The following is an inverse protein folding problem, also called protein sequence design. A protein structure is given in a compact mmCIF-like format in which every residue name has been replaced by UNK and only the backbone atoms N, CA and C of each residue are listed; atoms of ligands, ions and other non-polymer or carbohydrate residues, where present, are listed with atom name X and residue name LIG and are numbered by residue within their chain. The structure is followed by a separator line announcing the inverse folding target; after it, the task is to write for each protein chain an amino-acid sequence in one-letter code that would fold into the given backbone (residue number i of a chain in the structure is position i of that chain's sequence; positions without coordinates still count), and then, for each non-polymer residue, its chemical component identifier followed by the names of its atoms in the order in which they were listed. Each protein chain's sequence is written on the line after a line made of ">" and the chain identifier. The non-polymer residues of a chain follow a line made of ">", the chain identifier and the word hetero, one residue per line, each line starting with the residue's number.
data_IF_131007324798
#
_entry.id   IF_131007324798
#
_cell.length_a   1.000
_cell.length_b   1.000
_cell.length_c   1.000
_cell.angle_alpha   90.00
_cell.angle_beta   90.00
_cell.angle_gamma   90.00
#
_symmetry.space_group_name_H-M   'P 1'
#
loop_
_entity.id
_entity.type
_entity.pdbx_description
1 polymer ?
#
# COMPACT_ATOMS: atom_id res chain seq x y z
N UNK A 1 -23.10 20.33 -16.53
CA UNK A 1 -24.14 20.21 -15.75
C UNK A 1 -23.20 20.69 -14.60
N UNK A 2 -23.24 21.98 -14.02
CA UNK A 2 -22.46 22.77 -13.02
C UNK A 2 -23.18 21.89 -11.31
N UNK A 3 -22.07 21.93 -10.56
CA UNK A 3 -22.18 21.28 -9.33
C UNK A 3 -21.29 22.49 -8.47
N UNK A 4 -22.08 23.06 -7.51
CA UNK A 4 -21.51 23.45 -6.30
C UNK A 4 -21.42 23.09 -5.12
N UNK A 5 -20.22 23.22 -4.60
CA UNK A 5 -20.19 22.78 -2.99
C UNK A 5 -18.56 23.23 -3.11
N UNK A 6 -18.21 23.42 -1.50
CA UNK A 6 -17.26 24.30 -1.04
C UNK A 6 -15.99 23.01 -0.90
N UNK A 7 -14.74 23.57 -0.86
CA UNK A 7 -13.94 22.95 -0.76
C UNK A 7 -13.66 21.69 -0.44
N UNK A 8 -12.75 20.62 -0.41
CA UNK A 8 -12.85 19.11 0.63
C UNK A 8 -14.34 18.84 0.59
N UNK A 9 -15.32 19.09 0.31
CA UNK A 9 -16.40 18.36 0.39
C UNK A 9 -16.86 17.05 -0.85
N UNK A 10 -16.01 16.75 -1.23
CA UNK A 10 -15.66 15.31 -2.63
C UNK A 10 -16.34 15.74 -3.68
N UNK A 11 -16.61 16.56 -4.33
CA UNK A 11 -16.89 16.73 -5.81
C UNK A 11 -16.60 15.54 -6.88
N UNK A 12 -15.02 16.14 -6.50
CA UNK A 12 -14.23 14.70 -7.37
C UNK A 12 -14.26 13.71 -6.88
N UNK A 13 -14.06 13.29 -6.23
CA UNK A 13 -14.43 11.85 -5.68
C UNK A 13 -16.25 11.66 -6.16
N UNK A 14 -17.51 12.23 -5.71
CA UNK A 14 -18.38 12.01 -6.18
C UNK A 14 -18.44 11.51 -7.59
N UNK A 15 -17.68 12.32 -8.48
CA UNK A 15 -18.16 12.20 -9.86
C UNK A 15 -17.42 11.39 -10.76
N UNK A 16 -16.01 11.59 -9.76
CA UNK A 16 -15.37 10.06 -10.36
C UNK A 16 -15.94 8.72 -9.79
N UNK A 17 -16.74 8.16 -8.53
CA UNK A 17 -17.15 7.09 -8.40
C UNK A 17 -18.54 6.94 -9.01
N UNK A 18 -19.23 7.48 -9.64
CA UNK A 18 -20.55 7.50 -10.34
C UNK A 18 -20.67 6.14 -10.94
N UNK A 19 -19.61 5.69 -11.84
CA UNK A 19 -19.77 4.58 -11.88
C UNK A 19 -19.45 3.40 -11.36
N UNK A 20 -18.89 3.55 -10.14
CA UNK A 20 -18.02 2.15 -8.77
C UNK A 20 -19.75 2.23 -8.11
N UNK A 21 -20.83 2.66 -8.29
CA UNK A 21 -21.70 3.49 -7.24
C UNK A 21 -23.25 2.85 -8.10
N UNK A 22 -22.89 3.42 -9.13
CA UNK A 22 -24.38 3.60 -9.94
C UNK A 22 -24.25 2.99 -11.54
N UNK A 23 -23.73 1.61 -11.47
CA UNK A 23 -22.71 0.86 -12.52
C UNK A 23 -23.71 0.70 -13.46
N UNK A 24 -24.77 0.44 -13.19
CA UNK A 24 -25.96 0.10 -14.33
C UNK A 24 -26.58 1.60 -15.06
N UNK A 25 -26.37 2.84 -14.51
CA UNK A 25 -27.07 4.27 -14.97
C UNK A 25 -25.46 4.87 -15.18
N UNK A 26 -24.47 4.93 -14.73
CA UNK A 26 -23.01 5.64 -15.27
C UNK A 26 -22.10 4.46 -15.52
N UNK A 27 -21.72 4.82 -16.88
CA UNK A 27 -20.27 4.06 -17.62
C UNK A 27 -19.10 4.97 -17.09
N UNK A 28 -17.86 5.02 -17.56
CA UNK A 28 -16.56 5.74 -17.21
C UNK A 28 -16.65 6.76 -16.84
N UNK A 29 -16.03 7.23 -16.07
CA UNK A 29 -16.10 8.91 -16.13
C UNK A 29 -14.05 9.23 -16.99
N UNK A 30 -14.68 10.58 -17.46
CA UNK A 30 -12.96 10.88 -17.71
C UNK A 30 -12.87 12.59 -16.95
N UNK A 31 -11.81 12.89 -16.63
CA UNK A 31 -11.17 14.16 -16.29
C UNK A 31 -10.67 14.78 -17.71
N UNK A 32 -11.10 16.21 -18.23
CA UNK A 32 -10.65 17.08 -18.64
C UNK A 32 -9.66 18.15 -17.95
N UNK A 33 -8.79 17.59 -18.09
CA UNK A 33 -7.64 18.90 -17.30
C UNK A 33 -7.66 19.72 -17.87
N UNK A 34 -7.55 20.97 -16.86
CA UNK A 34 -7.19 22.61 -17.77
C UNK A 34 -7.53 22.37 -19.23
N UNK A 35 -7.32 23.77 -19.73
CA UNK A 35 -7.35 24.91 -20.68
C UNK A 35 -8.68 24.69 -21.30
N UNK A 36 -8.70 24.99 -22.59
CA UNK A 36 -10.13 25.54 -23.13
C UNK A 36 -10.91 24.33 -23.86
N UNK A 37 -12.32 24.21 -23.57
CA UNK A 37 -13.21 23.22 -23.68
C UNK A 37 -13.65 23.10 -24.99
N UNK A 38 -13.62 22.57 -25.93
CA UNK A 38 -13.66 22.28 -27.18
C UNK A 38 -14.58 20.84 -27.59
N UNK A 39 -15.46 20.74 -28.50
CA UNK A 39 -16.12 19.76 -29.58
C UNK A 39 -15.36 18.43 -29.83
N UNK A 40 -13.92 18.65 -30.21
CA UNK A 40 -13.08 18.03 -30.75
C UNK A 40 -12.32 17.45 -29.66
N UNK A 41 -12.12 18.06 -28.11
CA UNK A 41 -11.41 17.36 -26.96
C UNK A 41 -12.30 16.46 -26.45
N UNK A 42 -13.51 17.15 -26.44
CA UNK A 42 -14.41 16.19 -25.91
C UNK A 42 -15.19 15.09 -27.19
N UNK A 43 -15.37 15.00 -28.45
CA UNK A 43 -14.95 13.43 -28.98
C UNK A 43 -14.15 12.59 -28.81
N UNK A 44 -12.75 13.10 -28.67
CA UNK A 44 -11.27 12.84 -27.95
C UNK A 44 -10.98 11.74 -26.64
N UNK A 45 -11.88 12.39 -26.05
CA UNK A 45 -12.32 12.23 -24.55
C UNK A 45 -13.42 10.98 -24.97
N UNK A 46 -14.49 11.29 -25.11
CA UNK A 46 -15.30 10.00 -25.30
C UNK A 46 -14.99 8.90 -26.08
N UNK A 47 -14.21 9.30 -27.35
CA UNK A 47 -13.83 7.70 -27.77
C UNK A 47 -12.78 7.17 -27.41
N UNK A 48 -11.92 7.72 -26.56
CA UNK A 48 -11.33 6.62 -25.03
C UNK A 48 -12.23 6.27 -24.09
N UNK A 49 -12.99 6.53 -23.47
CA UNK A 49 -14.13 6.14 -22.38
C UNK A 49 -14.78 4.81 -23.66
N UNK A 50 -15.11 4.79 -24.66
CA UNK A 50 -15.25 4.22 -25.77
C UNK A 50 -14.02 3.05 -25.73
N UNK A 51 -13.70 3.38 -25.78
CA UNK A 51 -11.89 2.45 -26.55
C UNK A 51 -11.97 1.12 -25.00
N UNK A 52 -11.37 2.12 -23.89
CA UNK A 52 -10.83 1.46 -22.79
C UNK A 52 -12.00 0.90 -21.68
N UNK A 53 -13.11 1.27 -22.25
CA UNK A 53 -14.39 -0.06 -21.39
C UNK A 53 -14.94 -0.88 -22.19
N UNK A 54 -14.19 -1.20 -23.47
CA UNK A 54 -14.92 -1.78 -24.73
C UNK A 54 -16.40 -1.99 -24.50
N UNK A 55 -17.05 -0.49 -25.11
CA UNK A 55 -18.24 -0.14 -24.64
C UNK A 55 -18.75 -0.84 -26.13
N UNK A 56 -20.18 -1.60 -25.96
CA UNK A 56 -20.42 -1.62 -27.22
C UNK A 56 -21.81 -0.50 -27.33
N UNK A 57 -21.98 -1.32 -28.37
CA UNK A 57 -23.71 0.28 -29.10
C UNK A 57 -24.61 -0.05 -28.46
N UNK A 58 -24.75 -1.01 -27.53
CA UNK A 58 -25.91 -1.29 -27.27
C UNK A 58 -25.72 -0.85 -25.90
N UNK A 59 -24.74 -0.53 -25.24
CA UNK A 59 -24.59 0.05 -23.64
C UNK A 59 -25.52 1.52 -23.36
N UNK A 60 -26.19 1.94 -22.79
CA UNK A 60 -27.51 2.70 -22.63
C UNK A 60 -26.82 4.08 -21.29
N UNK A 61 -25.32 3.03 -20.43
CA UNK A 61 -24.80 4.03 -19.50
C UNK A 61 -24.52 5.25 -19.38
N UNK A 62 -24.34 6.03 -19.03
CA UNK A 62 -24.35 7.91 -19.10
C UNK A 62 -22.86 7.84 -18.57
N UNK A 63 -22.20 8.62 -19.31
CA UNK A 63 -20.57 8.65 -19.95
C UNK A 63 -20.41 10.10 -18.86
N UNK A 64 -19.48 10.51 -18.14
CA UNK A 64 -19.27 11.33 -17.65
C UNK A 64 -17.66 12.13 -18.15
N UNK A 65 -18.21 13.63 -17.52
CA UNK A 65 -16.95 14.25 -18.61
C UNK A 65 -16.66 15.25 -17.37
N UNK A 66 -15.78 14.63 -16.35
CA UNK A 66 -15.74 15.55 -15.22
C UNK A 66 -14.32 16.67 -15.34
N UNK A 67 -15.22 18.24 -15.73
CA UNK A 67 -14.14 19.38 -15.75
C UNK A 67 -13.52 19.53 -14.83
N UNK A 68 -12.06 19.33 -14.61
CA UNK A 68 -11.50 19.33 -13.08
C UNK A 68 -9.95 20.59 -13.38
N UNK A 69 -9.89 20.74 -11.94
CA UNK A 69 -8.46 21.88 -12.41
C UNK A 69 -9.23 23.41 -12.72
N UNK A 70 -10.74 23.74 -12.73
CA UNK A 70 -11.21 24.62 -13.24
C UNK A 70 -12.40 25.33 -12.43
N UNK A 71 -12.16 25.00 -11.74
CA UNK A 71 -12.50 25.47 -10.03
C UNK A 71 -12.45 26.99 -10.16
N UNK A 72 -13.55 27.88 -10.03
CA UNK A 72 -13.53 29.74 -10.31
C UNK A 72 -13.27 30.10 -11.52
N UNK A 73 -13.41 29.09 -12.44
CA UNK A 73 -13.10 29.61 -13.67
C UNK A 73 -14.31 28.95 -14.96
N UNK A 74 -15.47 29.67 -14.70
CA UNK A 74 -16.32 28.89 -15.59
C UNK A 74 -16.12 29.23 -17.16
N UNK A 75 -17.20 28.48 -17.72
CA UNK A 75 -16.77 28.45 -19.55
C UNK A 75 -17.20 29.78 -20.04
N UNK A 76 -16.29 29.86 -21.11
CA UNK A 76 -16.69 31.18 -21.96
C UNK A 76 -18.14 30.84 -23.03
N UNK A 77 -18.87 32.03 -23.24
CA UNK A 77 -20.11 31.25 -24.14
C UNK A 77 -19.53 31.19 -25.57
N UNK A 78 -18.56 30.93 -25.94
CA UNK A 78 -17.63 30.21 -27.14
C UNK A 78 -17.65 28.33 -26.57
N UNK A 79 -17.48 28.25 -24.76
CA UNK A 79 -16.61 26.98 -24.44
C UNK A 79 -18.17 25.95 -24.64
N UNK A 80 -19.27 27.05 -23.74
CA UNK A 80 -20.59 26.55 -24.05
C UNK A 80 -21.28 25.92 -25.45
N UNK A 81 -20.82 27.23 -26.20
CA UNK A 81 -21.80 26.63 -27.54
C UNK A 81 -20.50 25.26 -28.25
N UNK A 82 -19.33 25.50 -27.83
CA UNK A 82 -18.73 23.69 -27.95
C UNK A 82 -19.30 23.06 -27.44
N UNK A 83 -19.62 22.88 -26.32
CA UNK A 83 -20.27 21.69 -25.66
C UNK A 83 -21.37 21.25 -25.72
N UNK A 84 -22.48 22.38 -26.33
CA UNK A 84 -23.53 22.34 -26.57
C UNK A 84 -23.95 21.77 -27.88
N UNK A 85 -22.87 21.74 -29.17
CA UNK A 85 -22.79 21.67 -30.45
C UNK A 85 -22.45 20.02 -30.15
N UNK A 86 -20.80 19.60 -29.37
CA UNK A 86 -20.75 18.53 -29.07
C UNK A 86 -22.13 17.18 -28.44
N UNK A 87 -22.56 17.41 -27.33
CA UNK A 87 -24.04 17.16 -26.47
C UNK A 87 -25.11 16.84 -27.93
N UNK A 88 -25.52 17.66 -28.94
CA UNK A 88 -25.79 17.20 -29.79
C UNK A 88 -25.91 17.04 -30.97
N UNK A 89 -24.84 16.05 -31.45
CA UNK A 89 -23.96 15.49 -32.36
C UNK A 89 -25.34 14.20 -32.46
N UNK A 90 -25.60 14.35 -33.69
CA UNK A 90 -26.52 12.45 -33.81
C UNK A 90 -25.78 12.05 -35.56
N UNK A 91 -24.54 11.32 -35.23
CA UNK A 91 -23.97 10.89 -36.66
C UNK A 91 -24.75 9.49 -36.82
N UNK A 92 -25.02 8.78 -37.74
CA UNK A 92 -24.96 7.42 -37.57
C UNK A 92 -24.10 6.75 -37.52
N UNK A 93 -22.83 7.21 -37.84
CA UNK A 93 -21.97 6.00 -37.56
C UNK A 93 -21.24 5.80 -35.91
N UNK A 94 -21.30 6.69 -35.00
CA UNK A 94 -21.50 6.91 -33.70
C UNK A 94 -22.36 6.94 -33.03
N UNK A 95 -23.66 7.08 -33.39
CA UNK A 95 -24.55 7.35 -33.00
C UNK A 95 -24.66 7.98 -31.84
N UNK A 96 -24.61 8.74 -31.79
CA UNK A 96 -24.83 10.09 -30.70
C UNK A 96 -23.74 10.27 -29.20
N UNK A 97 -23.05 9.87 -29.51
CA UNK A 97 -22.20 9.60 -28.03
C UNK A 97 -22.37 11.08 -27.44
N UNK A 98 -22.67 11.78 -28.19
CA UNK A 98 -22.84 13.27 -27.09
C UNK A 98 -24.29 13.42 -26.00
N UNK A 99 -25.17 12.95 -26.78
CA UNK A 99 -26.12 12.18 -25.81
C UNK A 99 -26.27 11.41 -24.98
N UNK A 100 -25.21 10.87 -24.54
CA UNK A 100 -25.24 10.40 -23.87
C UNK A 100 -23.98 10.66 -22.32
N UNK A 101 -23.50 11.70 -23.07
CA UNK A 101 -22.32 12.28 -22.35
C UNK A 101 -22.95 13.60 -21.23
N UNK A 102 -22.57 13.63 -19.98
CA UNK A 102 -22.65 14.00 -18.73
C UNK A 102 -21.52 14.91 -18.37
N UNK A 103 -21.62 16.51 -18.86
CA UNK A 103 -20.18 16.64 -18.79
C UNK A 103 -20.79 17.83 -17.15
N UNK A 104 -19.94 17.34 -16.34
CA UNK A 104 -20.03 18.02 -15.01
C UNK A 104 -18.99 18.79 -14.64
N UNK A 105 -19.17 20.44 -13.94
CA UNK A 105 -18.14 21.00 -13.57
C UNK A 105 -18.16 21.50 -12.35
N UNK A 106 -17.38 21.18 -11.54
CA UNK A 106 -16.76 21.44 -10.33
C UNK A 106 -16.74 22.91 -9.95
N UNK A 107 -17.74 23.62 -8.95
CA UNK A 107 -17.68 24.79 -8.69
C UNK A 107 -17.56 24.84 -7.31
N UNK A 108 -16.40 25.65 -6.98
CA UNK A 108 -16.54 26.58 -5.14
C UNK A 108 -17.17 27.65 -4.96
N UNK A 109 -17.15 28.49 -5.97
CA UNK A 109 -17.86 29.78 -5.38
C UNK A 109 -19.49 29.32 -6.08
N UNK A 110 -20.80 30.03 -4.62
CA UNK A 110 -21.76 29.70 -4.98
C UNK A 110 -22.45 30.90 -6.47
N UNK A 111 -21.69 31.67 -5.96
CA UNK A 111 -22.24 32.74 -6.95
C UNK A 111 -21.70 32.71 -8.74
N UNK A 112 -20.43 31.88 -8.88
CA UNK A 112 -20.10 31.55 -10.13
C UNK A 112 -20.71 30.69 -10.22
N UNK A 113 -21.14 29.91 -9.80
CA UNK A 113 -22.07 27.86 -10.01
C UNK A 113 -23.75 28.89 -10.77
N UNK A 114 -24.05 29.64 -9.64
CA UNK A 114 -25.11 30.45 -10.16
C UNK A 114 -25.15 30.99 -11.84
N UNK A 115 -23.89 31.87 -11.84
CA UNK A 115 -23.71 32.82 -12.96
C UNK A 115 -23.75 31.20 -14.44
N UNK A 116 -23.22 30.36 -14.41
CA UNK A 116 -22.89 29.56 -15.22
C UNK A 116 -24.20 28.51 -15.50
N UNK A 117 -25.32 28.32 -14.32
CA UNK A 117 -26.49 27.58 -14.81
C UNK A 117 -27.14 28.91 -15.07
N UNK A 118 -27.31 30.18 -15.31
CA UNK A 118 -27.70 30.95 -16.15
C UNK A 118 -27.16 31.05 -17.42
N UNK A 119 -26.34 31.05 -17.64
CA UNK A 119 -25.59 30.83 -18.78
C UNK A 119 -25.95 29.88 -19.71
N UNK A 120 -26.04 28.61 -18.68
CA UNK A 120 -26.07 27.28 -19.81
C UNK A 120 -27.52 27.52 -20.25
N UNK A 121 -28.79 27.99 -19.29
CA UNK A 121 -30.03 28.13 -19.45
C UNK A 121 -30.56 28.93 -20.78
N UNK A 122 -29.67 30.19 -20.72
CA UNK A 122 -29.90 30.75 -21.47
C UNK A 122 -29.68 29.66 -23.24
N UNK A 123 -28.35 29.50 -23.23
CA UNK A 123 -28.13 28.85 -24.76
C UNK A 123 -29.08 27.30 -24.68
N UNK A 124 -28.81 26.47 -23.63
CA UNK A 124 -30.06 24.77 -23.73
C UNK A 124 -31.17 25.09 -23.27
N UNK A 125 -31.97 26.25 -23.35
CA UNK A 125 -33.24 26.49 -22.18
C UNK A 125 -33.22 26.04 -20.90
N UNK A 126 -34.17 25.61 -20.43
CA UNK A 126 -34.79 25.67 -18.82
C UNK A 126 -33.98 23.63 -18.57
N UNK A 127 -33.51 23.51 -17.25
CA UNK A 127 -32.30 22.38 -17.41
C UNK A 127 -33.74 21.21 -16.71
N UNK A 128 -33.93 20.47 -16.75
CA UNK A 128 -35.21 19.97 -16.28
C UNK A 128 -35.04 19.72 -14.61
N UNK A 129 -33.78 19.54 -14.37
CA UNK A 129 -33.28 19.65 -12.92
C UNK A 129 -32.73 21.22 -12.39
N UNK A 130 -32.72 21.23 -10.61
CA UNK A 130 -32.36 22.64 -10.82
C UNK A 130 -31.39 22.45 -10.79
N UNK A 131 -30.15 23.87 -11.44
CA UNK A 131 -28.87 23.97 -10.83
C UNK A 131 -28.75 25.14 -10.61
N UNK A 132 -27.46 25.10 -9.81
CA UNK A 132 -26.27 24.16 -10.09
C UNK A 132 -26.81 23.42 -8.56
N UNK A 133 -26.39 22.15 -9.25
CA UNK A 133 -26.25 20.63 -8.07
C UNK A 133 -25.82 20.87 -6.90
N UNK A 134 -26.25 21.47 -6.50
CA UNK A 134 -25.77 21.20 -4.64
C UNK A 134 -25.24 20.24 -3.77
N UNK A 135 -23.90 19.66 -3.83
CA UNK A 135 -23.21 18.77 -3.19
C UNK A 135 -23.07 18.89 -1.80
N UNK A 136 -23.87 18.27 -1.09
CA UNK A 136 -23.76 18.68 0.45
C UNK A 136 -22.35 17.77 1.41
N UNK A 137 -21.68 16.42 0.53
CA UNK A 137 -20.68 15.83 1.20
C UNK A 137 -22.01 14.79 2.20
N UNK A 138 -20.75 13.78 2.75
CA UNK A 138 -21.44 12.96 3.90
C UNK A 138 -21.83 13.88 5.19
N UNK A 139 -22.93 13.14 5.59
CA UNK A 139 -23.45 13.77 6.97
C UNK A 139 -22.72 13.84 8.11
N UNK A 140 -22.42 15.18 8.81
CA UNK A 140 -21.06 15.07 9.66
C UNK A 140 -20.97 14.32 10.81
N UNK A 141 -22.16 13.43 11.55
CA UNK A 141 -22.59 12.47 12.06
C UNK A 141 -21.61 11.17 11.70
N UNK A 142 -21.14 11.09 10.62
CA UNK A 142 -20.80 10.31 9.51
C UNK A 142 -18.99 9.99 9.59
N UNK A 143 -18.31 11.62 9.77
CA UNK A 143 -17.40 11.83 9.72
C UNK A 143 -16.27 11.11 10.59
N UNK A 144 -16.17 11.07 11.72
CA UNK A 144 -15.36 10.10 12.21
C UNK A 144 -15.46 8.62 12.00
N UNK A 145 -16.38 8.24 11.82
CA UNK A 145 -16.52 7.04 11.30
C UNK A 145 -15.25 7.03 9.54
N UNK A 146 -15.90 8.18 8.67
CA UNK A 146 -14.78 8.00 7.61
C UNK A 146 -13.46 8.14 8.02
N UNK A 147 -13.09 8.93 8.65
CA UNK A 147 -12.06 9.31 9.06
C UNK A 147 -10.95 7.98 9.77
N UNK A 148 -12.25 7.34 10.53
CA UNK A 148 -11.34 6.27 10.83
C UNK A 148 -11.09 4.89 9.68
N UNK A 149 -12.01 4.76 8.78
CA UNK A 149 -11.85 3.95 7.72
C UNK A 149 -11.04 4.79 6.87
N UNK A 150 -11.04 5.52 6.61
CA UNK A 150 -9.34 6.32 5.94
C UNK A 150 -8.20 6.11 6.43
N UNK A 151 -8.19 6.05 7.76
CA UNK A 151 -6.55 6.04 8.23
C UNK A 151 -6.28 4.91 8.67
N UNK A 152 -7.07 3.71 8.51
CA UNK A 152 -7.09 2.22 8.61
C UNK A 152 -6.74 1.85 7.34
N UNK A 153 -7.28 2.46 5.99
CA UNK A 153 -7.27 2.26 4.69
C UNK A 153 -5.70 2.60 4.23
N UNK A 154 -5.16 3.66 4.62
CA UNK A 154 -4.44 4.55 4.12
C UNK A 154 -2.78 4.13 5.15
N UNK A 155 -3.16 3.73 6.24
CA UNK A 155 -1.97 3.09 6.64
C UNK A 155 -1.64 1.64 7.59
N UNK A 156 -2.78 1.07 7.35
CA UNK A 156 -2.94 -0.37 7.55
C UNK A 156 -2.87 -1.02 9.04
N UNK A 157 -3.33 0.03 10.19
CA UNK A 157 -3.18 -0.02 10.85
C UNK A 157 -4.64 0.44 11.99
N UNK A 158 -5.20 -0.42 13.14
CA UNK A 158 -6.12 0.09 13.54
C UNK A 158 -5.73 0.47 14.88
N UNK A 159 -6.27 0.82 15.93
CA UNK A 159 -6.21 1.51 17.23
C UNK A 159 -5.17 2.87 17.37
N UNK A 160 -5.51 3.74 15.78
CA UNK A 160 -4.42 4.83 16.14
C UNK A 160 -5.28 5.73 16.87
N UNK A 161 -6.26 5.65 17.86
CA UNK A 161 -6.87 6.07 18.99
C UNK A 161 -6.50 6.33 20.09
N UNK A 162 -5.87 5.16 20.60
CA UNK A 162 -4.83 4.78 21.56
C UNK A 162 -3.30 5.43 21.71
N UNK A 163 -3.14 5.80 20.37
CA UNK A 163 -1.58 6.49 20.32
C UNK A 163 -2.18 8.38 20.52
N UNK A 164 -3.49 8.92 20.47
CA UNK A 164 -3.92 9.80 20.86
C UNK A 164 -4.49 10.39 19.22
N UNK A 165 -4.73 9.50 18.14
CA UNK A 165 -5.16 9.96 16.79
C UNK A 165 -6.24 9.12 17.26
N UNK A 166 -7.39 10.26 17.36
CA UNK A 166 -8.73 9.37 18.03
C UNK A 166 -9.74 10.59 17.06
N UNK A 167 -10.39 9.94 15.83
CA UNK A 167 -11.09 11.48 15.45
C UNK A 167 -12.42 11.49 16.24
N UNK A 168 -13.09 10.89 16.94
CA UNK A 168 -14.25 11.11 17.85
C UNK A 168 -13.79 12.33 19.00
N UNK A 169 -13.03 12.50 18.96
CA UNK A 169 -12.32 13.79 19.70
C UNK A 169 -12.28 15.07 18.86
N UNK A 170 -12.50 14.76 17.75
CA UNK A 170 -12.80 16.53 16.82
C UNK A 170 -14.25 16.77 17.00
N UNK A 171 -14.52 17.62 16.83
CA UNK A 171 -15.57 18.44 16.60
C UNK A 171 -16.23 18.68 15.12
N UNK A 172 -16.84 17.41 14.46
CA UNK A 172 -17.27 18.28 13.02
C UNK A 172 -17.80 18.74 12.96
N UNK A 173 -18.28 19.80 13.51
CA UNK A 173 -18.95 21.36 13.74
C UNK A 173 -17.73 22.23 13.49
N UNK A 174 -16.38 22.12 13.91
CA UNK A 174 -15.88 22.72 14.00
C UNK A 174 -14.88 23.28 12.55
N UNK A 175 -15.39 22.30 11.64
CA UNK A 175 -14.94 22.39 10.18
C UNK A 175 -15.77 22.98 9.10
N UNK A 176 -15.08 23.48 8.31
CA UNK A 176 -15.99 24.00 6.97
C UNK A 176 -16.21 22.71 6.14
N UNK A 177 -15.21 21.64 5.82
CA UNK A 177 -15.72 20.26 5.13
C UNK A 177 -15.10 19.24 5.50
N UNK A 178 -15.63 18.44 5.54
CA UNK A 178 -15.04 16.72 5.47
C UNK A 178 -12.81 16.87 5.52
N UNK A 179 -12.38 17.72 4.41
CA UNK A 179 -11.52 17.61 3.61
C UNK A 179 -10.62 18.48 5.18
N UNK A 180 -11.21 19.66 5.63
CA UNK A 180 -10.22 20.48 6.31
C UNK A 180 -10.61 18.87 7.79
N UNK A 181 -11.76 18.56 8.37
CA UNK A 181 -11.82 17.36 8.91
C UNK A 181 -10.89 16.16 8.55
N UNK A 182 -10.21 15.94 7.83
CA UNK A 182 -9.09 14.94 7.86
C UNK A 182 -7.84 15.35 7.41
N UNK A 183 -7.87 16.54 7.02
CA UNK A 183 -6.16 17.01 7.19
C UNK A 183 -5.90 17.47 8.71
N UNK A 184 -6.52 17.71 9.70
CA UNK A 184 -6.83 18.08 10.64
C UNK A 184 -6.32 16.97 11.43
N UNK A 185 -6.53 15.67 11.41
CA UNK A 185 -6.62 14.03 12.03
C UNK A 185 -5.65 13.71 11.54
N UNK A 186 -4.83 14.24 9.59
CA UNK A 186 -3.49 13.83 9.48
C UNK A 186 -2.68 14.74 10.11
N UNK A 187 -2.64 16.00 10.37
CA UNK A 187 -1.76 16.43 10.72
C UNK A 187 -1.56 16.16 12.27
N UNK A 188 -2.38 15.56 12.91
CA UNK A 188 -2.10 14.75 14.42
C UNK A 188 -1.16 13.67 13.80
N UNK A 189 -1.90 12.73 13.32
CA UNK A 189 -0.99 11.51 13.01
C UNK A 189 0.21 11.71 12.46
N UNK A 190 0.79 12.53 11.79
CA UNK A 190 1.92 12.69 11.86
C UNK A 190 3.19 13.59 12.61
N UNK A 191 2.07 14.29 13.52
CA UNK A 191 2.82 14.89 14.63
C UNK A 191 3.03 13.82 15.78
N UNK A 192 2.09 12.85 15.74
CA UNK A 192 2.54 12.05 16.68
C UNK A 192 3.80 10.96 16.37
N UNK A 193 3.54 10.76 14.93
CA UNK A 193 4.61 9.53 14.17
C UNK A 193 6.12 10.18 14.26
N UNK A 194 5.96 11.79 14.06
CA UNK A 194 7.37 12.41 14.55
C UNK A 194 7.90 12.09 15.52
N UNK A 195 7.06 12.47 16.94
CA UNK A 195 7.58 12.27 18.02
C UNK A 195 7.82 11.06 18.23
N UNK A 196 7.36 10.04 17.91
CA UNK A 196 7.59 8.69 18.35
C UNK A 196 8.95 8.10 17.59
N UNK A 197 9.41 8.68 16.23
CA UNK A 197 10.63 8.96 15.43
C UNK A 197 11.74 9.43 16.37
N UNK A 198 11.54 10.89 16.96
CA UNK A 198 12.26 11.14 17.75
C UNK A 198 12.83 10.88 19.16
N UNK A 199 11.80 9.88 19.55
CA UNK A 199 12.59 8.95 20.99
C UNK A 199 13.60 8.26 20.32
N UNK A 200 13.75 7.59 18.93
CA UNK A 200 14.76 6.76 18.74
C UNK A 200 16.52 7.80 18.47
N UNK A 201 17.57 7.25 18.90
CA UNK A 201 18.91 7.65 18.96
C UNK A 201 19.12 7.65 17.27
N UNK A 202 18.68 6.27 16.91
CA UNK A 202 18.89 6.25 15.19
C UNK A 202 17.76 5.58 15.08
N UNK A 203 16.68 5.94 13.94
CA UNK A 203 15.90 5.09 13.24
C UNK A 203 16.07 3.77 12.88
N UNK A 204 15.00 2.85 13.32
CA UNK A 204 15.35 1.45 13.46
C UNK A 204 14.50 0.87 12.25
N UNK A 205 14.53 -0.25 11.45
CA UNK A 205 13.54 -1.00 10.69
C UNK A 205 13.80 -2.27 10.91
N UNK A 206 12.40 -2.99 11.03
CA UNK A 206 12.72 -4.62 11.56
C UNK A 206 12.12 -5.31 10.39
N UNK A 207 12.60 -6.19 10.03
CA UNK A 207 12.58 -7.01 8.55
C UNK A 207 12.41 -8.66 9.52
N UNK A 208 11.75 -9.47 9.44
CA UNK A 208 11.58 -9.98 9.80
C UNK A 208 11.36 -11.12 8.47
N UNK A 209 12.51 -12.12 8.10
CA UNK A 209 12.51 -13.23 6.95
C UNK A 209 12.43 -14.46 7.74
N UNK A 210 10.93 -14.64 6.83
CA UNK A 210 10.81 -16.39 6.89
C UNK A 210 11.49 -17.15 5.97
N UNK A 211 12.80 -18.43 5.93
CA UNK A 211 13.34 -18.91 4.86
C UNK A 211 12.93 -20.09 5.18
N UNK A 212 12.10 -20.76 4.53
CA UNK A 212 11.34 -21.62 4.23
C UNK A 212 11.45 -22.44 2.64
N UNK A 213 11.18 -23.63 2.77
CA UNK A 213 10.69 -24.44 1.67
C UNK A 213 9.86 -24.22 0.53
N UNK A 214 9.31 -23.02 0.93
CA UNK A 214 7.80 -22.60 0.11
C UNK A 214 7.72 -21.23 -0.57
N UNK A 215 7.58 -21.20 -1.94
CA UNK A 215 7.53 -19.94 -2.52
C UNK A 215 6.08 -18.89 -2.04
N UNK A 216 5.07 -19.89 -1.39
CA UNK A 216 3.94 -19.43 -1.18
C UNK A 216 4.05 -18.67 0.57
N UNK A 217 3.83 -18.13 0.80
CA UNK A 217 3.43 -17.24 1.85
C UNK A 217 2.09 -16.24 2.36
N UNK A 218 1.54 -17.10 1.87
CA UNK A 218 -0.22 -16.80 2.04
C UNK A 218 -0.36 -16.92 3.54
N UNK A 219 0.35 -17.32 4.52
CA UNK A 219 0.13 -17.21 5.84
C UNK A 219 0.44 -15.86 6.42
N UNK A 220 1.59 -15.01 5.41
CA UNK A 220 1.76 -13.69 5.70
C UNK A 220 0.88 -12.89 5.42
N UNK A 221 0.10 -12.71 4.40
CA UNK A 221 -0.80 -12.10 3.91
C UNK A 221 -2.05 -11.67 5.34
N UNK A 222 -1.85 -13.19 5.96
CA UNK A 222 -3.32 -13.47 6.97
C UNK A 222 -3.16 -12.60 8.80
N UNK A 223 -1.58 -12.24 8.40
CA UNK A 223 -0.58 -11.77 9.70
C UNK A 223 -0.29 -9.90 9.32
N UNK A 224 0.00 -10.08 8.31
CA UNK A 224 0.11 -7.96 7.43
C UNK A 224 -1.22 -7.80 7.50
N UNK A 225 -1.15 -6.22 7.53
CA UNK A 225 -1.86 -5.61 6.45
C UNK A 225 -1.54 -5.52 4.70
N UNK A 226 -2.57 -4.41 4.02
CA UNK A 226 -1.88 -3.83 2.58
C UNK A 226 -1.10 -3.56 2.51
N UNK A 227 -0.51 -2.76 3.12
CA UNK A 227 1.07 -1.99 3.05
C UNK A 227 1.97 -2.87 3.06
N UNK A 228 2.74 -3.36 2.15
CA UNK A 228 3.25 -4.62 1.47
C UNK A 228 4.33 -5.13 2.90
N UNK A 229 3.96 -6.16 3.00
CA UNK A 229 4.73 -6.97 4.92
C UNK A 229 4.67 -6.27 5.68
N UNK A 230 3.78 -4.91 5.79
CA UNK A 230 4.17 -4.23 7.06
C UNK A 230 3.12 -5.38 7.92
N UNK A 231 3.30 -5.07 9.62
CA UNK A 231 2.77 -6.12 10.46
C UNK A 231 1.88 -5.34 10.70
N UNK A 232 0.78 -6.17 11.02
CA UNK A 232 -1.32 -6.06 11.96
C UNK A 232 -1.06 -6.54 12.85
N UNK A 233 -1.14 -5.57 14.20
CA UNK A 233 -1.01 -5.58 15.02
C UNK A 233 -2.51 -6.47 15.65
N UNK A 234 -3.70 -6.25 14.72
CA UNK A 234 -4.97 -7.03 15.51
C UNK A 234 -4.71 -8.44 14.66
N UNK A 235 -4.35 -8.57 13.63
CA UNK A 235 -4.00 -9.99 12.88
C UNK A 235 -3.17 -10.78 13.42
N UNK A 236 -2.21 -10.38 14.39
CA UNK A 236 -1.10 -10.67 15.29
C UNK A 236 -1.97 -11.35 16.49
N UNK A 237 -2.72 -10.75 17.31
CA UNK A 237 -3.19 -10.41 18.52
C UNK A 237 -4.27 -11.79 17.78
N UNK A 238 -5.19 -11.67 17.00
CA UNK A 238 -5.84 -12.40 16.50
C UNK A 238 -5.35 -13.69 16.35
N UNK A 239 -4.35 -14.03 16.06
CA UNK A 239 -3.48 -15.13 16.12
C UNK A 239 -3.06 -15.91 17.23
N UNK A 240 -3.02 -15.32 18.07
CA UNK A 240 -2.57 -16.15 19.29
C UNK A 240 -2.98 -15.31 20.75
N UNK A 241 -4.22 -15.77 21.18
CA UNK A 241 -4.90 -15.17 22.01
C UNK A 241 -4.95 -16.27 23.25
N UNK A 242 -4.15 -17.40 23.18
CA UNK A 242 -3.76 -17.58 24.14
C UNK A 242 -2.80 -17.99 24.38
N UNK A 243 -1.86 -17.68 24.02
CA UNK A 243 -0.26 -17.61 24.12
C UNK A 243 0.00 -17.00 25.01
N UNK A 244 1.57 -17.00 25.73
CA UNK A 244 1.93 -16.03 26.80
C UNK A 244 2.32 -15.21 26.44
N UNK A 245 2.93 -14.33 25.16
CA UNK A 245 3.59 -13.50 24.43
C UNK A 245 2.45 -12.43 23.81
N UNK A 246 0.97 -13.53 23.48
CA UNK A 246 0.07 -12.86 22.76
C UNK A 246 -0.69 -11.61 24.40
N UNK A 247 -0.78 -12.86 25.46
CA UNK A 247 -1.45 -12.31 26.86
C UNK A 247 -0.89 -10.84 27.04
N UNK A 248 0.78 -11.01 27.04
CA UNK A 248 1.50 -10.26 27.50
C UNK A 248 1.14 -8.57 26.76
N UNK A 249 0.86 -8.85 24.77
CA UNK A 249 0.61 -7.85 24.26
C UNK A 249 -0.32 -7.37 24.59
N UNK A 250 -1.53 -8.25 24.55
CA UNK A 250 -3.13 -7.59 24.88
C UNK A 250 -3.02 -6.66 26.30
N UNK A 251 -2.28 -6.93 26.96
CA UNK A 251 -2.07 -5.41 28.17
C UNK A 251 -1.39 -4.49 27.42
N UNK A 252 -0.90 -4.14 26.45
CA UNK A 252 0.01 -3.62 25.99
C UNK A 252 -0.11 -3.24 24.64
N UNK A 253 -0.96 -2.80 23.94
CA UNK A 253 -1.45 -3.05 22.77
C UNK A 253 -1.01 -1.82 21.83
N UNK A 254 -1.25 -0.44 22.90
CA UNK A 254 -0.71 0.75 22.59
C UNK A 254 0.91 0.46 22.35
N UNK A 255 1.70 -0.41 22.85
CA UNK A 255 3.20 -0.67 22.72
C UNK A 255 3.51 -1.15 21.49
N UNK A 256 2.79 -1.82 21.46
CA UNK A 256 2.93 -3.03 19.92
C UNK A 256 2.45 -2.17 18.79
N UNK A 257 1.55 -1.57 19.08
CA UNK A 257 1.34 -0.34 17.43
C UNK A 257 2.35 0.51 17.37
N UNK A 258 2.72 0.78 18.26
CA UNK A 258 3.69 2.24 18.24
C UNK A 258 5.27 1.41 18.08
N UNK A 259 5.30 -0.26 18.40
CA UNK A 259 6.40 -0.85 18.02
C UNK A 259 6.12 -1.32 16.37
N UNK A 260 5.29 -1.51 16.12
CA UNK A 260 5.10 -1.65 14.63
C UNK A 260 5.17 -0.70 13.69
N UNK A 261 4.75 0.57 14.13
CA UNK A 261 4.78 1.55 13.34
C UNK A 261 6.49 2.51 13.08
N UNK A 262 7.15 2.59 14.72
CA UNK A 262 8.32 3.24 14.77
C UNK A 262 9.37 2.34 14.01
N UNK A 263 9.32 0.93 14.63
CA UNK A 263 10.30 0.11 13.39
C UNK A 263 10.29 0.09 12.06
N UNK A 264 9.03 0.51 11.21
CA UNK A 264 8.11 0.20 10.34
C UNK A 264 8.63 -1.21 9.89
N UNK A 265 8.13 -2.29 11.01
CA UNK A 265 8.22 -4.18 11.34
C UNK A 265 7.27 -4.37 10.17
N UNK A 266 8.17 -5.35 9.59
CA UNK A 266 7.43 -6.01 8.08
C UNK A 266 8.09 -7.52 8.30
N UNK A 267 6.84 -8.15 7.79
CA UNK A 267 7.30 -9.67 7.54
C UNK A 267 7.28 -9.81 5.95
N UNK A 268 8.19 -10.70 6.00
CA UNK A 268 8.34 -11.29 4.22
C UNK A 268 8.92 -12.79 4.32
N UNK A 269 8.63 -13.22 3.22
CA UNK A 269 9.45 -14.68 2.86
C UNK A 269 10.41 -15.09 1.74
N UNK A 270 11.08 -15.78 2.13
CA UNK A 270 12.78 -15.60 1.11
C UNK A 270 12.61 -16.97 0.51
N UNK A 271 12.25 -17.20 -0.68
CA UNK A 271 11.98 -18.16 -1.05
C UNK A 271 13.18 -18.96 -1.69
N UNK A 272 12.36 -20.31 -1.73
CA UNK A 272 13.95 -21.53 -2.47
C UNK A 272 14.74 -20.76 -3.35
N UNK A 273 14.15 -19.94 -4.18
CA UNK A 273 14.53 -19.77 -5.79
C UNK A 273 15.58 -18.54 -5.78
N UNK A 274 15.97 -18.15 -4.54
CA UNK A 274 16.44 -17.06 -4.20
C UNK A 274 17.39 -17.83 -3.14
N UNK A 275 16.91 -18.14 -2.04
CA UNK A 275 18.21 -19.00 -0.92
C UNK A 275 19.08 -19.85 -1.57
N UNK A 276 19.19 -20.90 -2.09
CA UNK A 276 19.28 -22.29 -2.76
C UNK A 276 20.69 -20.95 -3.67
N UNK A 277 20.33 -20.26 -4.39
CA UNK A 277 21.57 -19.77 -5.15
C UNK A 277 22.69 -19.23 -4.51
N UNK A 278 21.90 -18.68 -3.10
CA UNK A 278 22.55 -17.47 -2.67
C UNK A 278 23.70 -18.70 -0.86
N UNK A 279 23.06 -19.43 -0.71
CA UNK A 279 24.24 -20.29 -0.07
C UNK A 279 24.70 -21.30 -0.59
N UNK A 280 24.57 -21.87 -2.14
CA UNK A 280 25.44 -22.24 -2.78
C UNK A 280 26.65 -21.72 -2.95
N UNK A 281 26.39 -20.45 -3.46
CA UNK A 281 27.73 -19.79 -3.66
C UNK A 281 28.56 -19.09 -2.52
N UNK A 282 28.04 -18.86 -1.04
CA UNK A 282 28.35 -18.15 -0.32
C UNK A 282 28.26 -19.09 1.46
N UNK A 283 27.36 -20.12 1.12
CA UNK A 283 27.21 -20.87 2.48
C UNK A 283 28.81 -21.59 2.54
N UNK A 284 28.51 -22.52 3.84
CA UNK A 284 29.84 -23.26 4.05
C UNK A 284 30.29 -24.72 3.36
N UNK A 285 31.18 -25.48 3.69
CA UNK A 285 31.32 -26.41 2.82
C UNK A 285 30.44 -27.27 2.14
N UNK A 286 29.99 -27.62 3.90
CA UNK A 286 28.88 -28.72 3.79
C UNK A 286 27.53 -28.50 3.24
N UNK A 287 27.22 -27.29 2.76
CA UNK A 287 25.67 -27.19 2.08
C UNK A 287 26.14 -27.09 0.85
N UNK A 288 27.51 -26.22 0.33
CA UNK A 288 28.24 -26.33 -0.79
C UNK A 288 28.09 -28.16 -1.38
N UNK A 289 28.75 -28.81 -0.96
CA UNK A 289 28.75 -30.18 -1.19
C UNK A 289 27.49 -30.86 -1.50
N UNK A 290 26.50 -30.73 -0.56
CA UNK A 290 25.18 -31.37 -0.49
C UNK A 290 24.47 -30.83 -2.23
N UNK A 291 24.80 -29.67 -2.44
CA UNK A 291 23.98 -28.83 -3.71
C UNK A 291 24.64 -29.16 -4.63
N UNK A 292 26.34 -29.35 -5.09
CA UNK A 292 26.89 -30.05 -5.63
C UNK A 292 26.87 -31.34 -5.90
N UNK A 293 26.40 -32.77 -5.32
CA UNK A 293 25.70 -33.73 -5.57
C UNK A 293 24.44 -33.44 -6.30
N UNK A 294 23.95 -32.51 -6.52
CA UNK A 294 22.41 -33.03 -7.41
C UNK A 294 22.90 -32.55 -8.47
N UNK A 295 23.85 -32.04 -8.57
CA UNK A 295 24.10 -31.29 -10.30
C UNK A 295 23.65 -30.47 -10.40
N UNK A 296 24.06 -29.23 -9.46
CA UNK A 296 23.13 -27.91 -9.03
C UNK A 296 24.38 -27.30 -9.42
N UNK A 297 24.37 -26.19 -10.84
CA UNK A 297 25.34 -25.20 -11.17
C UNK A 297 25.20 -24.18 -10.28
N UNK A 298 26.73 -23.71 -9.97
CA UNK A 298 26.69 -22.38 -9.29
C UNK A 298 26.16 -21.10 -10.11
N UNK A 299 25.15 -20.52 -10.02
CA UNK A 299 24.84 -19.08 -10.56
C UNK A 299 25.59 -18.30 -10.47
N UNK A 300 25.32 -17.40 -11.43
CA UNK A 300 26.29 -16.06 -11.61
C UNK A 300 25.59 -15.45 -10.53
N UNK A 301 26.85 -13.96 -10.66
CA UNK A 301 26.40 -13.09 -9.79
C UNK A 301 24.50 -12.71 -10.13
N UNK A 302 24.82 -11.77 -11.01
CA UNK A 302 24.41 -10.96 -12.13
C UNK A 302 22.83 -12.08 -12.53
N UNK A 303 22.40 -13.63 -11.88
CA UNK A 303 21.40 -14.04 -12.05
C UNK A 303 20.88 -14.41 -10.51
N UNK A 304 21.37 -14.40 -9.79
CA UNK A 304 20.86 -13.77 -8.41
C UNK A 304 20.83 -12.71 -8.01
N UNK A 305 21.31 -11.54 -8.46
CA UNK A 305 21.21 -10.57 -8.45
C UNK A 305 19.64 -9.83 -9.53
N UNK A 306 19.16 -10.49 -10.11
CA UNK A 306 18.28 -10.40 -10.68
C UNK A 306 16.94 -11.34 -9.81
N UNK A 307 17.27 -12.45 -9.31
CA UNK A 307 16.41 -13.21 -8.60
C UNK A 307 15.91 -12.13 -7.35
N UNK A 308 16.78 -11.59 -6.73
CA UNK A 308 16.97 -10.61 -5.79
C UNK A 308 15.96 -9.45 -5.85
N UNK A 309 16.20 -8.75 -7.24
CA UNK A 309 15.80 -7.74 -7.38
C UNK A 309 13.96 -8.18 -7.67
N UNK A 310 13.58 -9.12 -8.06
CA UNK A 310 11.85 -9.46 -8.31
C UNK A 310 11.71 -10.25 -7.41
N UNK A 311 12.59 -10.10 -5.74
CA UNK A 311 12.23 -10.91 -4.45
C UNK A 311 11.00 -9.70 -4.27
N UNK A 312 10.53 -10.43 -2.93
CA UNK A 312 9.89 -9.38 -1.81
C UNK A 312 10.96 -8.84 -0.91
N UNK A 313 11.84 -9.68 -0.76
CA UNK A 313 12.86 -9.55 -0.01
C UNK A 313 14.01 -7.91 -0.85
N UNK A 314 13.82 -8.83 -1.96
CA UNK A 314 14.87 -7.26 -2.30
C UNK A 314 14.22 -6.29 -2.78
N UNK A 315 12.59 -6.59 -3.15
CA UNK A 315 12.05 -4.70 -3.14
C UNK A 315 12.28 -4.21 -1.75
N UNK A 316 12.02 -4.65 -0.87
CA UNK A 316 11.77 -4.31 0.51
C UNK A 316 12.98 -3.22 0.57
N UNK A 317 13.84 -4.16 0.80
CA UNK A 317 15.50 -3.60 0.72
C UNK A 317 15.61 -2.33 0.19
N UNK A 318 14.98 -2.20 -1.17
CA UNK A 318 15.38 -1.27 -2.00
C UNK A 318 14.01 -0.18 -2.17
N UNK A 319 13.29 -0.48 -0.97
CA UNK A 319 12.20 0.54 -0.69
C UNK A 319 10.86 0.58 -1.43
N UNK A 320 10.55 -0.43 -2.52
CA UNK A 320 9.12 -0.38 -3.14
C UNK A 320 8.23 -0.75 -2.45
N UNK A 321 7.37 -0.26 -2.50
CA UNK A 321 5.72 -0.24 -2.22
C UNK A 321 4.85 -1.56 -2.66
N UNK A 322 5.13 -2.45 -3.72
CA UNK A 322 4.55 -3.03 -4.24
C UNK A 322 4.87 -4.78 -4.37
N UNK A 323 4.12 -5.65 -3.97
CA UNK A 323 4.31 -6.86 -4.13
C UNK A 323 4.94 -7.06 -5.39
N UNK A 324 5.79 -7.97 -5.20
CA UNK A 324 6.53 -8.80 -6.48
C UNK A 324 5.85 -9.19 -7.23
N UNK A 325 5.72 -9.13 -8.66
CA UNK A 325 4.83 -10.29 -9.34
C UNK A 325 5.89 -11.28 -8.89
N UNK A 326 4.61 -12.83 -9.27
CA UNK A 326 5.24 -14.42 -9.29
C UNK A 326 5.92 -14.41 -10.38
N UNK A 327 7.46 -14.79 -10.22
CA UNK A 327 8.61 -15.37 -11.16
C UNK A 327 8.29 -16.30 -11.96
N UNK A 328 9.10 -16.25 -13.17
CA UNK A 328 8.42 -18.12 -13.67
C UNK A 328 10.01 -18.21 -13.33
N UNK A 329 9.91 -19.60 -12.79
CA UNK A 329 10.95 -20.44 -12.99
C UNK A 329 10.74 -21.96 -12.72
N UNK A 330 11.34 -23.36 -12.64
CA UNK A 330 10.83 -24.35 -11.67
C UNK A 330 11.02 -24.09 -10.40
N UNK A 331 9.37 -23.66 -9.61
CA UNK A 331 9.94 -23.51 -8.24
C UNK A 331 10.44 -25.15 -7.07
N UNK A 332 9.80 -25.52 -8.25
CA UNK A 332 9.68 -27.32 -7.29
C UNK A 332 11.64 -27.85 -7.27
N UNK A 333 12.32 -27.89 -8.08
CA UNK A 333 13.59 -28.03 -8.51
C UNK A 333 14.16 -27.22 -6.98
N UNK A 334 14.16 -26.04 -6.45
CA UNK A 334 14.82 -24.95 -5.35
C UNK A 334 14.33 -25.48 -4.30
N UNK A 335 12.98 -25.93 -4.44
CA UNK A 335 12.67 -26.07 -3.03
C UNK A 335 12.84 -27.64 -2.31
N UNK A 336 13.13 -28.87 -3.66
CA UNK A 336 13.17 -29.82 -3.21
C UNK A 336 14.89 -30.11 -3.01
N UNK A 337 15.78 -28.82 -3.43
CA UNK A 337 17.08 -28.82 -3.22
C UNK A 337 17.24 -28.11 -1.61
N UNK A 338 16.23 -27.06 -1.74
CA UNK A 338 16.52 -26.48 0.14
C UNK A 338 16.05 -27.44 0.94
N UNK A 339 15.05 -28.68 0.54
CA UNK A 339 14.83 -29.66 1.72
C UNK A 339 15.48 -30.43 1.55
N UNK A 340 16.78 -30.68 0.71
CA UNK A 340 17.47 -31.41 0.62
C UNK A 340 18.71 -31.41 1.90
N UNK A 341 19.03 -29.58 1.98
CA UNK A 341 19.97 -29.34 2.89
C UNK A 341 19.14 -29.22 3.87
N UNK A 342 17.98 -29.12 4.29
CA UNK A 342 17.77 -28.63 5.78
C UNK A 342 17.26 -30.40 6.19
N UNK A 343 17.42 -31.18 5.59
CA UNK A 343 17.34 -32.58 5.83
C UNK A 343 18.82 -33.14 5.94
N UNK A 344 20.00 -32.67 5.50
CA UNK A 344 21.38 -33.01 5.56
C UNK A 344 22.18 -32.30 6.50
N UNK A 345 21.79 -31.14 6.56
CA UNK A 345 22.95 -30.08 6.99
C UNK A 345 22.30 -29.55 8.71
N UNK A 346 20.89 -29.37 8.28
CA UNK A 346 19.92 -28.88 9.31
C UNK A 346 19.77 -27.61 9.10
N UNK A 347 18.89 -26.75 10.39
CA UNK A 347 19.19 -25.25 10.64
C UNK A 347 18.75 -25.22 12.21
N UNK A 348 19.44 -26.06 13.07
CA UNK A 348 19.60 -26.35 14.47
C UNK A 348 20.90 -25.56 14.51
N UNK A 349 20.36 -24.85 15.99
CA UNK A 349 21.45 -24.15 16.70
C UNK A 349 22.75 -23.91 16.37
N UNK A 350 23.76 -22.60 15.46
CA UNK A 350 25.12 -22.96 14.74
C UNK A 350 25.00 -23.06 13.66
N UNK A 351 24.55 -23.75 13.24
CA UNK A 351 24.26 -23.87 11.43
C UNK A 351 23.43 -22.65 10.85
N UNK A 352 22.06 -22.52 11.12
CA UNK A 352 21.60 -21.02 10.71
C UNK A 352 22.45 -19.79 11.00
N UNK A 353 23.52 -19.63 11.84
CA UNK A 353 24.96 -18.45 12.14
C UNK A 353 25.89 -18.44 10.30
N UNK A 354 25.61 -19.72 10.08
CA UNK A 354 26.46 -19.75 8.76
C UNK A 354 25.67 -19.30 7.31
N UNK A 355 24.92 -19.88 7.52
CA UNK A 355 23.62 -19.43 6.73
C UNK A 355 23.43 -17.66 6.77
N UNK A 356 23.29 -17.25 7.54
CA UNK A 356 23.07 -15.84 7.83
C UNK A 356 23.88 -15.43 7.14
N UNK A 357 25.77 -15.59 7.58
CA UNK A 357 26.97 -15.22 6.93
C UNK A 357 26.61 -15.19 5.76
N UNK A 358 26.35 -16.01 4.89
CA UNK A 358 26.01 -16.57 3.55
C UNK A 358 25.30 -15.69 2.82
N UNK A 359 23.74 -15.24 3.40
CA UNK A 359 23.33 -13.55 3.21
C UNK A 359 23.69 -12.30 3.34
N UNK A 360 24.40 -12.43 4.55
CA UNK A 360 25.45 -11.22 4.88
C UNK A 360 26.46 -10.70 3.77
N UNK A 361 27.19 -12.01 3.20
CA UNK A 361 28.03 -11.83 1.93
C UNK A 361 27.36 -11.89 0.77
N UNK A 362 26.58 -11.91 0.58
CA UNK A 362 25.41 -11.82 -0.42
C UNK A 362 25.27 -10.28 -0.87
N UNK A 363 24.89 -10.06 0.71
CA UNK A 363 24.83 -8.45 0.40
C UNK A 363 25.14 -7.33 0.34
N UNK A 364 26.63 -7.76 0.91
CA UNK A 364 28.02 -6.90 0.73
C UNK A 364 28.34 -6.89 -0.99
N UNK A 365 28.18 -8.18 -1.34
CA UNK A 365 28.69 -7.91 -2.80
C UNK A 365 27.64 -7.81 -3.52
N UNK A 366 25.98 -7.37 -3.10
CA UNK A 366 24.79 -6.62 -4.15
C UNK A 366 25.58 -5.22 -4.51
N UNK A 367 25.82 -5.10 -5.11
CA UNK A 367 25.88 -3.51 -5.50
C UNK A 367 24.47 -2.70 -5.69
N UNK A 368 23.82 -3.60 -5.90
CA UNK A 368 21.65 -2.84 -5.77
C UNK A 368 21.76 -2.81 -4.17
N UNK A 369 22.60 -2.85 -3.41
CA UNK A 369 22.52 -2.70 -1.81
C UNK A 369 22.85 -2.00 -1.39
N UNK A 370 22.72 -0.98 -0.99
CA UNK A 370 23.20 0.32 -0.41
C UNK A 370 23.16 0.62 0.91
N UNK A 371 24.82 0.53 1.72
CA UNK A 371 24.78 0.80 3.05
C UNK A 371 25.79 -0.22 3.77
N UNK A 372 26.46 -0.35 4.53
CA UNK A 372 27.44 -1.08 5.62
C UNK A 372 26.38 -2.13 6.22
N UNK A 373 27.07 -3.36 5.72
CA UNK A 373 25.99 -4.75 6.19
C UNK A 373 26.84 -5.29 6.89
N UNK A 374 26.12 -5.71 8.59
CA UNK A 374 27.04 -6.75 9.59
C UNK A 374 26.21 -7.83 9.98
N UNK A 375 26.88 -8.71 10.17
CA UNK A 375 26.30 -10.04 10.73
C UNK A 375 26.33 -10.59 11.99
N UNK A 376 25.42 -10.76 12.93
CA UNK A 376 25.56 -11.20 14.27
C UNK A 376 26.56 -9.85 15.42
N UNK A 377 26.05 -8.92 14.49
CA UNK A 377 27.06 -7.57 15.35
C UNK A 377 26.15 -6.56 16.44
N UNK A 378 26.64 -6.50 17.47
CA UNK A 378 25.95 -5.44 18.46
C UNK A 378 25.52 -4.16 17.77
N UNK A 379 24.22 -3.38 17.21
CA UNK A 379 24.27 -2.36 17.46
C UNK A 379 24.11 -1.40 18.67
N UNK A 380 25.17 -0.27 17.80
CA UNK A 380 25.69 0.74 18.85
C UNK A 380 25.89 0.51 20.25
N UNK A 381 25.62 1.34 21.46
CA UNK A 381 26.17 0.87 23.07
C UNK A 381 24.90 -0.11 23.36
N UNK A 382 24.17 -0.75 23.09
CA UNK A 382 22.90 -1.64 23.03
C UNK A 382 23.44 -2.93 23.05
N UNK A 383 21.89 -3.22 23.82
CA UNK A 383 22.16 -5.10 23.57
C UNK A 383 21.13 -5.71 22.53
N UNK A 384 21.35 -5.12 21.92
CA UNK A 384 20.48 -6.03 20.64
C UNK A 384 21.52 -6.38 19.83
N UNK A 385 21.41 -7.62 18.95
CA UNK A 385 22.52 -8.32 18.16
C UNK A 385 21.07 -8.56 17.01
N UNK A 386 21.19 -7.90 15.75
CA UNK A 386 20.43 -8.30 15.15
C UNK A 386 20.64 -9.62 13.84
N UNK A 387 20.00 -10.32 13.34
CA UNK A 387 20.99 -11.46 12.51
C UNK A 387 21.76 -10.92 11.19
N UNK A 388 20.82 -9.68 11.16
CA UNK A 388 22.09 -8.98 9.90
C UNK A 388 21.39 -7.31 10.04
N UNK A 389 22.51 -6.45 10.17
CA UNK A 389 21.79 -5.13 10.18
C UNK A 389 22.68 -4.56 8.94
N UNK A 390 21.92 -3.47 8.33
CA UNK A 390 22.33 -2.94 7.10
C UNK A 390 22.11 -1.15 7.62
N UNK A 391 23.13 -0.76 7.37
CA UNK A 391 23.28 0.99 7.88
C UNK A 391 23.23 1.18 6.75
N UNK A 392 22.34 2.23 6.20
CA UNK A 392 21.47 3.09 5.36
C UNK A 392 22.39 4.50 6.13
N UNK A 393 22.36 5.64 5.09
CA UNK A 393 22.74 6.78 5.82
C UNK A 393 21.56 7.30 6.68
N UNK A 394 20.00 7.30 6.88
CA UNK A 394 18.94 7.89 7.64
C UNK A 394 18.55 6.55 8.45
N UNK A 395 18.98 5.39 8.40
CA UNK A 395 18.32 4.19 9.27
C UNK A 395 19.20 3.28 9.30
N UNK A 396 19.27 2.02 10.18
CA UNK A 396 19.41 0.77 10.41
C UNK A 396 18.07 -0.09 10.01
N UNK A 397 18.39 -1.17 9.07
CA UNK A 397 17.31 -2.14 8.80
C UNK A 397 18.12 -3.25 9.54
N UNK A 398 17.36 -3.79 10.41
CA UNK A 398 17.62 -5.02 11.40
C UNK A 398 16.76 -6.21 10.75
N UNK A 399 17.31 -6.91 10.24
CA UNK A 399 16.60 -8.15 9.76
C UNK A 399 16.89 -9.22 10.88
N UNK A 400 16.09 -10.01 11.03
CA UNK A 400 15.96 -11.61 11.10
C UNK A 400 15.38 -12.44 10.61
N UNK A 401 16.36 -13.38 10.37
CA UNK A 401 15.89 -14.62 9.63
C UNK A 401 15.26 -15.72 10.58
N UNK A 402 14.42 -16.32 10.18
CA UNK A 402 13.89 -17.50 10.52
C UNK A 402 14.03 -18.81 9.53
N UNK A 403 14.90 -19.63 10.29
CA UNK A 403 15.30 -21.49 9.48
C UNK A 403 14.26 -21.66 9.56
N UNK A 404 13.48 -22.40 8.03
CA UNK A 404 12.87 -24.14 8.72
C UNK A 404 12.87 -25.02 7.57
N UNK A 405 12.86 -26.10 8.21
CA UNK A 405 12.83 -27.33 7.24
C UNK A 405 11.44 -28.08 6.25
N UNK A 406 10.50 -27.52 7.12
CA UNK A 406 9.33 -27.66 6.90
C UNK A 406 8.85 -26.61 6.74
N UNK A 407 7.34 -26.91 5.66
CA UNK A 407 6.34 -25.79 5.32
C UNK A 407 5.83 -24.58 6.26
N UNK A 408 6.76 -24.09 7.12
CA UNK A 408 6.03 -23.19 7.91
C UNK A 408 5.11 -22.09 8.04
N UNK A 409 4.84 -21.90 6.35
CA UNK A 409 4.21 -20.78 5.66
C UNK A 409 3.21 -21.29 5.57
N UNK A 410 2.30 -22.63 5.89
CA UNK A 410 0.68 -22.60 5.74
C UNK A 410 -0.01 -22.20 7.77
N UNK A 411 -1.66 -22.37 6.90
CA UNK A 411 -2.52 -21.30 7.57
C UNK A 411 -2.58 -22.16 9.19
N UNK A 412 -2.41 -24.00 9.12
CA UNK A 412 -2.23 -24.27 10.28
C UNK A 412 -1.10 -24.05 11.47
N UNK A 413 -0.01 -23.37 10.59
CA UNK A 413 1.15 -22.83 11.68
C UNK A 413 0.86 -21.41 11.57
N UNK A 414 -0.20 -20.81 11.76
CA UNK A 414 -0.78 -19.43 11.70
C UNK A 414 -0.20 -18.82 13.17
N UNK A 415 -0.63 -19.70 14.43
CA UNK A 415 -0.52 -19.13 15.54
C UNK A 415 1.07 -19.33 15.83
N UNK A 416 1.57 -19.98 15.61
CA UNK A 416 3.14 -20.37 15.81
C UNK A 416 4.26 -19.29 14.92
N UNK A 417 3.72 -18.76 13.59
CA UNK A 417 4.25 -17.54 13.23
C UNK A 417 4.49 -16.33 14.03
N UNK A 418 2.93 -16.03 14.16
CA UNK A 418 2.47 -15.04 14.96
C UNK A 418 3.49 -15.13 16.11
N UNK A 419 3.37 -15.53 17.15
CA UNK A 419 4.27 -15.81 18.29
C UNK A 419 5.85 -15.57 18.23
N UNK A 420 6.52 -15.81 17.41
CA UNK A 420 7.57 -15.93 16.84
C UNK A 420 7.55 -14.11 16.50
N UNK A 421 6.95 -13.47 15.58
CA UNK A 421 6.76 -12.58 15.62
C UNK A 421 6.22 -11.37 16.77
N UNK A 422 5.76 -11.50 17.42
CA UNK A 422 5.47 -10.99 18.72
C UNK A 422 6.49 -11.09 19.71
N UNK A 423 7.22 -12.12 19.59
CA UNK A 423 8.25 -12.24 20.59
C UNK A 423 9.64 -11.41 20.17
N UNK A 424 9.87 -11.19 18.69
CA UNK A 424 10.55 -10.46 17.92
C UNK A 424 10.25 -8.96 18.60
N UNK A 425 9.64 -8.53 18.27
CA UNK A 425 9.05 -7.00 18.52
C UNK A 425 9.09 -6.84 20.26
N UNK A 426 8.92 -8.02 21.15
CA UNK A 426 8.87 -8.00 22.05
C UNK A 426 10.19 -7.51 22.39
N UNK A 427 11.26 -7.74 22.24
CA UNK A 427 12.48 -8.39 21.76
C UNK A 427 13.18 -6.74 21.23
N UNK A 428 12.90 -6.44 20.38
CA UNK A 428 12.97 -4.88 19.89
C UNK A 428 12.36 -4.01 20.81
N UNK A 429 11.15 -3.80 21.10
CA UNK A 429 10.38 -2.54 22.05
C UNK A 429 11.51 -2.76 23.24
N UNK A 430 11.66 -3.91 23.75
CA UNK A 430 12.75 -4.08 25.26
C UNK A 430 13.98 -3.15 24.99
N UNK A 431 14.41 -3.17 23.59
CA UNK A 431 15.87 -3.33 23.79
C UNK A 431 15.99 -1.51 23.55
N UNK A 432 14.96 -0.80 22.51
CA UNK A 432 15.01 0.49 22.34
C UNK A 432 14.36 1.57 23.85
N UNK A 433 14.28 0.49 24.85
CA UNK A 433 13.58 0.88 26.38
C UNK A 433 12.12 1.38 26.36
N UNK A 434 11.51 0.64 25.62
CA UNK A 434 10.17 1.32 25.49
C UNK A 434 9.07 0.27 26.94
N UNK A 435 10.49 -0.73 27.06
CA UNK A 435 9.78 -1.83 28.69
C UNK A 435 10.98 -2.39 28.99
N UNK A 436 10.56 -2.63 29.96
CA UNK A 436 11.44 -3.31 31.23
C UNK A 436 11.49 -4.66 31.27
N UNK A 437 10.35 -5.55 31.09
CA UNK A 437 9.73 -6.71 30.93
C UNK A 437 10.24 -7.53 30.16
#
# INVERSE_FOLDING_TARGET
>A
MPIFANSGTGKTTLVSSLSTWIADSYGPTVRLDGGEITANRMREAAAQMVDKARLTLDDQRILVMNVDDRESDPPSDKELAQIKAFLRESGERERGIGSRVLVVWPETDERKSHQMAKAYEKLAGRSPIDIPVRVEGPPRETWPQLAKNTLKLVNDIDGLEELGVDPERYNSESYSSIGDYLEAISGRFVTVLHDLLRSLQTPLRLVIAFVSESNKAGILSELTGNRYGLLSADKLMAATPNSEVGKWWSRRTNLLIKTILVLDARAVCIAPSLTVPIIHRYGPDEVCEVLNESNLRKQSMSRIARCFDRSDFGKLLKGASAAAAEGRGNPGKASEEFRRVAERVGFTSGKDKELNLAFGRYLQDNEGVSGEVKVETKIEAGRLIPVISLRSENYVTCMEFHWRSKNLLVSANRSEVARYILSKLRSYAKYVGWTSD
#
